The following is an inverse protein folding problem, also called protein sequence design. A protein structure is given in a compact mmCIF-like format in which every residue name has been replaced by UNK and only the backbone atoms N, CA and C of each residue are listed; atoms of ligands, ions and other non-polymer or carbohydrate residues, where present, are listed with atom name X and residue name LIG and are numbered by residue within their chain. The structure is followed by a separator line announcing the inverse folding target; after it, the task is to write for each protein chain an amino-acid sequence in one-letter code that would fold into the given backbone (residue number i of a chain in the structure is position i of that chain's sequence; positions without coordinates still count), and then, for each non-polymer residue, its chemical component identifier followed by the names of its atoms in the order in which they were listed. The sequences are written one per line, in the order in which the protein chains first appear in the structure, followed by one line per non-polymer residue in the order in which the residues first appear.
data_IF_798691938798
#
_entry.id   IF_798691938798
#
_cell.length_a   1.000
_cell.length_b   1.000
_cell.length_c   1.000
_cell.angle_alpha   90.00
_cell.angle_beta   90.00
_cell.angle_gamma   90.00
#
_symmetry.space_group_name_H-M   'P 1'
#
loop_
_entity.id
_entity.type
_entity.pdbx_description
1 polymer ?
#
# COMPACT_ATOMS: atom_id res chain seq x y z
N UNK A 1 -15.12 33.55 -6.76
CA UNK A 1 -14.11 33.59 -6.49
C UNK A 1 -13.39 33.97 -7.74
N UNK A 2 -13.15 34.91 -8.41
CA UNK A 2 -12.07 35.27 -9.82
C UNK A 2 -10.62 34.66 -9.43
N UNK A 3 -10.01 33.61 -9.37
CA UNK A 3 -8.98 33.07 -9.07
C UNK A 3 -7.85 34.40 -9.87
N UNK A 4 -6.99 35.30 -9.34
CA UNK A 4 -5.89 36.29 -10.04
C UNK A 4 -5.02 35.42 -10.96
N UNK A 5 -5.44 35.09 -12.62
CA UNK A 5 -5.01 34.19 -13.21
C UNK A 5 -3.48 35.13 -13.82
N UNK A 6 -2.06 35.38 -13.10
CA UNK A 6 -1.09 35.73 -13.31
C UNK A 6 -0.48 35.23 -14.54
N UNK A 7 -0.35 35.52 -15.65
CA UNK A 7 -0.21 35.04 -17.40
C UNK A 7 1.41 34.44 -17.09
N UNK A 8 1.84 34.87 -16.22
CA UNK A 8 3.64 34.30 -16.16
C UNK A 8 3.49 32.92 -15.17
N UNK A 9 2.42 32.23 -14.75
CA UNK A 9 2.33 31.25 -14.44
C UNK A 9 1.66 30.29 -14.91
N UNK A 10 0.58 30.97 -16.43
CA UNK A 10 0.39 29.36 -17.11
C UNK A 10 1.32 29.23 -17.63
N UNK A 11 2.40 29.62 -18.40
CA UNK A 11 3.76 28.99 -18.71
C UNK A 11 4.30 27.90 -17.60
N UNK A 12 4.69 27.93 -16.69
CA UNK A 12 5.49 27.47 -15.65
C UNK A 12 4.24 26.15 -15.53
N UNK A 13 3.14 26.54 -15.59
CA UNK A 13 1.87 25.35 -15.22
C UNK A 13 2.22 24.62 -16.59
N UNK A 14 1.64 25.21 -17.58
CA UNK A 14 1.88 24.36 -19.18
C UNK A 14 3.27 23.67 -18.78
N UNK A 15 4.48 24.01 -18.92
CA UNK A 15 5.64 23.50 -18.70
C UNK A 15 5.74 22.28 -17.81
N UNK A 16 5.14 22.51 -16.84
CA UNK A 16 5.52 21.23 -15.62
C UNK A 16 4.27 20.29 -16.15
N UNK A 17 3.10 20.49 -16.43
CA UNK A 17 2.37 19.30 -16.89
C UNK A 17 2.86 18.68 -18.16
N UNK A 18 3.62 19.44 -19.19
CA UNK A 18 4.00 18.75 -20.48
C UNK A 18 5.31 17.77 -19.85
N UNK A 19 6.03 18.15 -18.50
CA UNK A 19 6.80 17.34 -18.28
C UNK A 19 6.38 16.44 -17.95
N UNK A 20 5.27 16.38 -16.90
CA UNK A 20 4.65 15.74 -16.40
C UNK A 20 4.07 14.52 -17.20
N UNK A 21 3.71 14.56 -18.35
CA UNK A 21 3.18 13.46 -19.32
C UNK A 21 4.12 12.80 -20.29
N UNK A 22 5.30 13.67 -20.23
CA UNK A 22 7.03 12.91 -21.17
C UNK A 22 7.42 12.02 -20.31
N UNK A 23 7.13 12.24 -18.85
CA UNK A 23 7.95 11.69 -18.23
C UNK A 23 7.02 10.35 -17.80
N UNK A 24 5.69 10.39 -17.50
CA UNK A 24 4.98 9.26 -17.32
C UNK A 24 4.80 8.27 -18.42
N UNK A 25 4.92 9.01 -20.00
CA UNK A 25 5.02 8.52 -21.19
C UNK A 25 5.87 7.19 -21.16
N UNK A 26 7.38 7.83 -21.02
CA UNK A 26 8.01 7.11 -20.96
C UNK A 26 8.58 6.05 -20.00
N UNK A 27 8.06 6.47 -19.01
CA UNK A 27 7.81 5.42 -17.28
C UNK A 27 6.96 4.15 -18.25
N UNK A 28 5.90 4.69 -18.88
CA UNK A 28 4.71 3.31 -18.90
C UNK A 28 5.64 2.85 -20.02
N UNK A 29 6.32 3.37 -21.40
CA UNK A 29 7.27 2.51 -22.73
C UNK A 29 8.07 1.50 -21.72
N UNK A 30 8.99 2.35 -20.49
CA UNK A 30 9.41 1.57 -20.46
C UNK A 30 9.28 0.04 -19.33
N UNK A 31 8.40 0.49 -18.56
CA UNK A 31 7.38 -0.69 -17.76
C UNK A 31 6.70 -1.71 -18.96
N UNK A 32 6.49 -1.59 -19.78
CA UNK A 32 5.73 -2.55 -20.66
C UNK A 32 6.78 -2.91 -21.21
N UNK A 33 7.75 -2.41 -21.55
CA UNK A 33 9.19 -3.58 -22.24
C UNK A 33 9.54 -4.41 -21.53
N UNK A 34 9.86 -4.05 -19.85
CA UNK A 34 10.38 -4.75 -19.23
C UNK A 34 9.41 -5.62 -18.67
N UNK A 35 8.15 -5.79 -19.05
CA UNK A 35 6.77 -6.59 -18.58
C UNK A 35 6.47 -6.69 -17.16
N UNK A 36 6.59 -5.42 -16.64
CA UNK A 36 6.48 -4.91 -15.16
C UNK A 36 5.06 -4.50 -14.94
N UNK A 37 4.72 -4.68 -13.74
CA UNK A 37 3.26 -4.53 -13.89
C UNK A 37 3.04 -2.51 -13.92
N UNK A 38 2.06 -1.85 -14.92
CA UNK A 38 2.25 -0.40 -15.18
C UNK A 38 1.28 -0.12 -13.99
N UNK A 39 1.52 0.05 -12.80
CA UNK A 39 1.03 0.42 -11.77
C UNK A 39 1.36 2.17 -11.55
N UNK A 40 0.58 3.38 -10.67
CA UNK A 40 0.88 4.19 -10.51
C UNK A 40 2.27 4.11 -9.42
N UNK A 41 2.37 3.77 -8.63
CA UNK A 41 3.48 3.35 -7.48
C UNK A 41 4.58 2.87 -8.50
N UNK A 42 4.79 2.02 -9.43
CA UNK A 42 6.08 1.97 -10.03
C UNK A 42 6.17 3.26 -11.31
N UNK A 43 5.01 3.32 -11.99
CA UNK A 43 5.48 4.82 -12.73
C UNK A 43 6.34 5.58 -11.77
N UNK A 44 5.38 6.31 -10.82
CA UNK A 44 6.81 7.57 -9.60
C UNK A 44 7.90 6.73 -9.88
N UNK A 45 8.01 5.50 -9.00
CA UNK A 45 9.47 4.88 -8.78
C UNK A 45 10.18 4.72 -10.24
N UNK A 46 9.98 4.71 -11.80
CA UNK A 46 10.35 5.11 -12.56
C UNK A 46 10.87 6.00 -12.99
N UNK A 47 9.57 7.04 -13.09
CA UNK A 47 9.56 8.60 -13.48
C UNK A 47 11.35 9.11 -12.63
N UNK A 48 11.52 8.67 -11.44
CA UNK A 48 12.44 8.96 -10.63
C UNK A 48 13.52 9.23 -11.44
N UNK A 49 13.86 7.45 -11.82
CA UNK A 49 15.13 7.19 -12.41
C UNK A 49 15.61 7.81 -14.45
N UNK A 50 14.20 8.31 -14.52
CA UNK A 50 14.25 8.69 -15.98
C UNK A 50 14.14 10.72 -15.76
N UNK A 51 14.50 10.94 -14.66
CA UNK A 51 14.12 12.39 -14.58
C UNK A 51 15.66 12.37 -14.74
N UNK A 52 16.15 13.67 -15.59
CA UNK A 52 17.62 14.27 -14.98
C UNK A 52 17.47 14.68 -14.02
N UNK A 53 16.30 15.60 -12.94
CA UNK A 53 16.52 16.16 -12.30
C UNK A 53 16.28 15.18 -10.85
N UNK A 54 15.93 14.34 -11.06
CA UNK A 54 15.61 13.05 -10.22
C UNK A 54 14.88 13.23 -9.21
N UNK A 55 13.59 14.16 -9.61
CA UNK A 55 12.31 14.35 -8.61
C UNK A 55 11.13 13.22 -8.95
N UNK A 56 11.28 12.86 -10.44
CA UNK A 56 10.19 12.21 -11.02
C UNK A 56 8.96 12.98 -11.03
N UNK A 57 7.54 12.06 -11.27
CA UNK A 57 6.35 12.70 -10.68
C UNK A 57 6.14 11.87 -9.54
N UNK A 58 4.69 13.00 -8.77
CA UNK A 58 3.85 12.42 -7.53
C UNK A 58 2.64 11.48 -8.69
N UNK A 59 2.07 10.96 -7.34
CA UNK A 59 0.59 10.06 -8.17
C UNK A 59 -0.04 11.37 -7.55
N UNK A 60 -0.02 12.80 -7.15
CA UNK A 60 -1.48 13.66 -7.17
C UNK A 60 -0.78 14.34 -8.51
N UNK A 61 0.18 14.62 -9.00
CA UNK A 61 0.73 14.62 -10.22
C UNK A 61 0.18 14.20 -11.92
N UNK A 62 0.43 13.05 -11.44
CA UNK A 62 -0.39 11.64 -12.28
C UNK A 62 -1.51 12.44 -12.54
N UNK A 63 -2.57 12.09 -11.60
CA UNK A 63 -3.98 12.26 -11.15
C UNK A 63 -4.35 13.54 -11.79
N UNK A 64 -3.91 14.52 -11.55
CA UNK A 64 -4.51 15.64 -11.59
C UNK A 64 -4.10 16.53 -12.89
N UNK A 65 -3.58 15.50 -13.68
CA UNK A 65 -3.21 15.68 -15.08
C UNK A 65 -3.66 14.94 -16.33
N UNK A 66 -4.47 15.40 -16.75
CA UNK A 66 -5.74 14.77 -17.70
C UNK A 66 -5.26 13.94 -18.41
N UNK A 67 -4.03 14.31 -19.38
CA UNK A 67 -3.52 13.52 -20.74
C UNK A 67 -2.31 12.28 -19.79
N UNK A 68 -1.66 12.46 -18.54
CA UNK A 68 -0.72 11.77 -17.81
C UNK A 68 -1.80 10.44 -16.79
N UNK A 69 -3.24 10.93 -16.71
CA UNK A 69 -3.94 9.88 -16.09
C UNK A 69 -4.08 8.87 -17.41
N UNK A 70 -4.63 9.69 -18.62
CA UNK A 70 -5.03 8.88 -19.92
C UNK A 70 -3.92 8.37 -20.28
N UNK A 71 -2.38 8.17 -19.85
CA UNK A 71 -1.40 7.47 -20.78
C UNK A 71 -1.63 6.30 -19.63
N UNK A 72 -1.66 6.90 -18.24
CA UNK A 72 -1.70 5.64 -17.13
C UNK A 72 -2.85 4.21 -17.53
N UNK A 73 -3.97 5.04 -17.52
CA UNK A 73 -5.18 4.17 -17.59
C UNK A 73 -5.19 2.82 -18.81
N UNK A 74 -4.78 3.78 -20.21
CA UNK A 74 -4.79 3.39 -21.78
C UNK A 74 -3.71 1.70 -21.77
N UNK A 75 -3.26 1.90 -20.65
CA UNK A 75 -1.87 0.55 -20.38
C UNK A 75 -2.77 -0.21 -19.00
N UNK A 76 -2.57 0.63 -17.70
CA UNK A 76 -2.84 -0.54 -16.80
C UNK A 76 -3.97 -1.10 -17.11
N UNK A 77 -5.08 -0.98 -17.62
CA UNK A 77 -6.35 -1.73 -18.28
C UNK A 77 -5.51 -3.39 -19.23
N UNK A 78 -5.03 -3.18 -19.82
CA UNK A 78 -3.85 -3.94 -20.18
C UNK A 78 -3.46 -5.08 -20.04
N UNK A 79 -3.21 -5.04 -19.04
CA UNK A 79 -2.44 -6.18 -17.88
C UNK A 79 -2.87 -6.42 -16.63
N UNK A 80 -4.28 -6.24 -16.47
CA UNK A 80 -4.71 -6.60 -15.45
C UNK A 80 -5.57 -8.07 -15.30
N UNK A 81 -5.20 -8.91 -16.39
CA UNK A 81 -5.27 -10.38 -17.25
C UNK A 81 -4.21 -10.98 -17.04
N UNK A 82 -4.18 -11.82 -16.18
CA UNK A 82 -3.24 -12.87 -15.98
C UNK A 82 -1.78 -12.14 -15.57
N UNK A 83 -1.36 -12.26 -13.90
CA UNK A 83 -0.27 -12.78 -13.39
C UNK A 83 -0.08 -12.70 -11.90
N UNK A 84 -1.01 -13.48 -11.65
CA UNK A 84 -0.95 -13.67 -9.99
C UNK A 84 0.76 -14.32 -10.03
N UNK A 85 1.48 -13.09 -9.22
CA UNK A 85 2.93 -13.57 -9.29
C UNK A 85 2.66 -13.76 -7.82
N UNK A 86 3.48 -15.11 -7.52
CA UNK A 86 3.61 -15.88 -6.33
C UNK A 86 4.05 -15.12 -4.83
N UNK A 87 3.61 -13.85 -4.36
CA UNK A 87 4.03 -13.15 -2.70
C UNK A 87 4.59 -14.47 -2.34
N UNK A 88 6.30 -13.78 -2.57
CA UNK A 88 7.31 -14.40 -1.70
C UNK A 88 7.15 -13.88 -0.26
N UNK A 89 6.27 -15.05 0.56
CA UNK A 89 6.17 -15.00 1.74
C UNK A 89 7.33 -14.50 2.70
N UNK A 90 6.69 -13.43 3.05
CA UNK A 90 7.58 -12.54 3.84
C UNK A 90 6.82 -13.12 5.12
N UNK A 91 8.15 -13.90 5.73
CA UNK A 91 8.59 -14.99 7.07
C UNK A 91 7.71 -13.90 8.25
N UNK A 92 7.24 -14.49 9.09
CA UNK A 92 6.36 -14.09 10.49
C UNK A 92 7.51 -13.26 11.08
N UNK A 93 7.32 -11.98 11.10
CA UNK A 93 7.94 -11.00 12.30
C UNK A 93 6.67 -10.02 12.16
N UNK A 94 5.71 -10.05 12.92
CA UNK A 94 4.91 -9.15 12.92
C UNK A 94 4.40 -9.82 14.62
N UNK A 95 5.23 -9.51 15.86
CA UNK A 95 4.43 -9.30 17.10
C UNK A 95 2.73 -8.83 17.24
N UNK A 96 2.25 -9.37 17.98
CA UNK A 96 0.93 -8.94 17.93
C UNK A 96 0.65 -8.10 18.73
N UNK A 97 1.32 -6.55 18.35
CA UNK A 97 0.86 -5.53 18.97
C UNK A 97 -0.67 -4.81 19.40
N UNK A 98 -1.11 -4.82 20.74
CA UNK A 98 -2.32 -4.23 21.00
C UNK A 98 -3.00 -3.38 20.27
N UNK A 99 -3.71 -3.47 19.11
CA UNK A 99 -3.97 -2.30 18.29
C UNK A 99 -5.36 -1.94 17.94
N UNK A 100 -5.72 -1.43 19.17
CA UNK A 100 -7.25 -1.01 18.85
C UNK A 100 -8.93 -1.97 19.10
N UNK A 101 -9.27 -2.03 19.69
CA UNK A 101 -10.68 -1.97 19.41
C UNK A 101 -11.54 -1.48 18.55
N UNK A 102 -12.10 -2.58 17.35
CA UNK A 102 -11.85 -3.25 15.74
C UNK A 102 -13.40 -1.83 15.72
N UNK A 103 -13.17 -0.67 14.74
CA UNK A 103 -14.03 -0.21 14.33
C UNK A 103 -14.51 -0.62 12.49
N UNK A 104 -13.80 -1.45 12.15
CA UNK A 104 -14.28 -2.14 10.77
C UNK A 104 -13.71 -3.65 10.74
N UNK A 105 -15.34 -4.12 11.08
CA UNK A 105 -15.10 -5.67 11.15
C UNK A 105 -15.53 -5.72 9.55
N UNK A 106 -16.11 -5.56 8.91
CA UNK A 106 -16.05 -6.06 6.98
C UNK A 106 -15.18 -6.01 6.58
N UNK A 107 -13.67 -4.72 6.58
CA UNK A 107 -13.11 -4.63 6.02
C UNK A 107 -11.28 -5.49 6.50
N UNK A 108 -11.50 -5.94 7.73
CA UNK A 108 -11.07 -7.26 8.99
C UNK A 108 -11.28 -8.22 7.90
N UNK A 109 -12.61 -8.92 8.10
CA UNK A 109 -13.19 -10.26 7.22
C UNK A 109 -12.59 -10.25 5.79
N UNK A 110 -12.76 -8.84 5.01
CA UNK A 110 -12.14 -9.59 3.66
C UNK A 110 -10.79 -9.22 3.35
N UNK A 111 -9.93 -9.14 4.68
CA UNK A 111 -8.15 -9.57 4.66
C UNK A 111 -8.20 -10.41 5.04
N UNK A 112 -8.68 -10.92 5.68
CA UNK A 112 -8.73 -12.25 6.31
C UNK A 112 -8.59 -13.38 5.39
N UNK A 113 -9.88 -13.18 4.55
CA UNK A 113 -10.50 -14.34 3.48
C UNK A 113 -9.48 -14.23 2.49
N UNK A 114 -9.27 -12.86 2.09
CA UNK A 114 -7.89 -12.79 1.04
C UNK A 114 -6.50 -13.38 1.09
N UNK A 115 -6.09 -13.35 2.33
CA UNK A 115 -4.67 -13.25 2.39
C UNK A 115 -4.38 -14.69 3.14
N UNK A 116 -5.93 -15.73 3.45
CA UNK A 116 -5.46 -16.88 4.05
C UNK A 116 -6.20 -17.94 4.30
N UNK A 117 -6.24 -19.25 3.38
CA UNK A 117 -6.93 -20.51 3.45
C UNK A 117 -7.57 -20.94 4.82
N UNK A 118 -8.06 -21.71 4.73
CA UNK A 118 -9.08 -22.17 5.85
C UNK A 118 -8.08 -22.46 7.18
N UNK A 119 -6.84 -23.61 6.40
CA UNK A 119 -5.98 -24.02 7.76
C UNK A 119 -5.30 -23.41 8.57
N UNK A 120 -5.12 -22.28 7.14
CA UNK A 120 -4.27 -21.20 7.65
C UNK A 120 -5.07 -20.28 9.38
N UNK A 121 -6.04 -20.42 9.18
CA UNK A 121 -7.10 -19.29 9.92
C UNK A 121 -7.77 -20.34 11.50
N UNK A 122 -7.43 -21.64 11.13
CA UNK A 122 -7.74 -22.58 12.03
C UNK A 122 -6.71 -22.50 12.63
N UNK A 123 -5.48 -22.60 12.29
CA UNK A 123 -4.13 -22.99 12.77
C UNK A 123 -3.45 -20.87 13.97
N UNK A 124 -4.34 -20.03 13.09
CA UNK A 124 -4.58 -18.73 13.41
C UNK A 124 -5.24 -18.76 15.18
N UNK A 125 -6.74 -19.75 15.15
CA UNK A 125 -7.43 -19.81 16.23
C UNK A 125 -6.74 -20.15 17.40
N UNK A 126 -6.21 -21.63 17.15
CA UNK A 126 -5.56 -22.26 18.19
C UNK A 126 -4.78 -21.55 18.67
N UNK A 127 -3.35 -21.04 17.63
CA UNK A 127 -2.79 -20.40 18.42
C UNK A 127 -3.08 -18.27 19.08
N UNK A 128 -4.13 -18.24 19.11
CA UNK A 128 -4.88 -17.25 19.82
C UNK A 128 -5.22 -17.70 21.04
N UNK A 129 -5.82 -18.59 20.59
CA UNK A 129 -6.44 -19.59 22.44
C UNK A 129 -5.46 -20.17 23.17
N UNK A 130 -4.44 -20.69 22.84
CA UNK A 130 -3.12 -20.71 23.43
C UNK A 130 -2.57 -19.72 24.13
N UNK A 131 -2.14 -18.70 23.57
CA UNK A 131 -2.41 -17.24 24.43
C UNK A 131 -2.95 -16.84 25.09
N UNK A 132 -4.30 -16.89 25.26
CA UNK A 132 -5.07 -16.21 26.19
C UNK A 132 -5.24 -17.44 27.02
N UNK A 133 -4.65 -18.75 27.03
CA UNK A 133 -4.47 -19.82 28.15
C UNK A 133 -3.13 -18.99 28.62
N UNK A 134 -2.24 -18.81 27.80
CA UNK A 134 -1.07 -18.46 28.67
C UNK A 134 -1.42 -16.93 29.59
N UNK A 135 -1.92 -16.16 29.13
CA UNK A 135 -2.40 -14.90 29.54
C UNK A 135 -3.22 -15.02 31.18
N UNK A 136 -3.68 -15.75 30.69
CA UNK A 136 -5.32 -16.30 32.17
C UNK A 136 -4.30 -17.41 33.46
N UNK A 137 -3.02 -18.19 33.17
CA UNK A 137 -2.41 -18.56 34.21
C UNK A 137 -1.08 -17.27 34.40
N UNK A 138 -0.59 -16.50 33.35
CA UNK A 138 0.30 -15.47 34.14
C UNK A 138 -0.44 -14.51 35.52
N UNK A 139 -1.97 -14.30 34.87
CA UNK A 139 -2.49 -13.20 35.25
C UNK A 139 -3.13 -13.80 36.74
N UNK A 140 -3.42 -15.55 37.08
CA UNK A 140 -3.33 -16.09 37.89
C UNK A 140 -2.65 -16.14 38.83
N UNK A 141 -1.17 -16.20 38.35
CA UNK A 141 0.29 -16.40 39.33
C UNK A 141 0.90 -14.98 39.89
N UNK A 142 0.28 -14.09 39.00
CA UNK A 142 0.72 -12.47 39.53
C UNK A 142 -0.61 -12.36 40.43
N UNK A 143 -1.66 -12.41 40.68
CA UNK A 143 -2.82 -12.26 41.44
C UNK A 143 -2.08 -13.81 43.16
N UNK A 144 -1.89 -14.18 42.73
CA UNK A 144 -1.39 -15.11 44.11
C UNK A 144 -0.18 -14.59 44.41
N UNK A 145 0.56 -14.08 43.95
CA UNK A 145 1.95 -13.05 44.67
C UNK A 145 1.52 -11.90 45.19
N UNK A 146 0.13 -11.34 44.72
CA UNK A 146 -0.10 -10.15 45.27
C UNK A 146 -1.14 -10.39 46.31
N UNK A 147 -1.48 -11.78 46.79
CA UNK A 147 -2.17 -12.13 47.98
C UNK A 147 -1.02 -12.56 49.03
N UNK A 148 -0.13 -12.90 48.55
CA UNK A 148 0.92 -14.41 49.26
C UNK A 148 1.96 -12.81 50.01
N UNK A 149 2.00 -12.08 49.32
CA UNK A 149 2.89 -10.27 49.75
C UNK A 149 2.24 -9.84 50.35
N UNK A 150 0.95 -9.48 51.05
CA UNK A 150 0.08 -8.82 51.92
C UNK A 150 0.47 -9.75 53.57
N UNK A 151 1.14 -9.34 54.03
CA UNK A 151 1.75 -9.58 55.16
C UNK A 151 2.48 -8.80 56.05
#
# INVERSE_FOLDING_TARGET
MSKNRKPWLEDVYAKKKLRTVSLVRDAVAVLSQENRKITLSNIVKQTVLLDAEGKGVSHSAILNNEDAYCCYKNKASKLASNERMPRTRSFMKGDLNPTSLCRDIPAKRRRLRNNYTKEDLIELVIKLQDKCAEYEITLKDKWVDIYDNID
#
